data_IF_029607184325
#
_entry.id   IF_029607184325
#
_cell.length_a   1.000
_cell.length_b   1.000
_cell.length_c   1.000
_cell.angle_alpha   90.00
_cell.angle_beta   90.00
_cell.angle_gamma   90.00
#
_symmetry.space_group_name_H-M   'P 1'
#
loop_
_entity.id
_entity.type
_entity.pdbx_description
1 polymer ?
#
# COMPACT_ATOMS: atom_id res chain seq x y z
N UNK A 1 14.84 54.21 30.15
CA UNK A 1 13.59 53.98 29.42
C UNK A 1 13.79 53.14 27.70
N UNK A 2 13.69 51.97 28.16
CA UNK A 2 14.16 50.72 27.12
C UNK A 2 12.62 50.09 26.89
N UNK A 3 11.65 50.36 25.93
CA UNK A 3 10.37 49.87 25.55
C UNK A 3 10.50 48.67 24.91
N UNK A 4 10.07 47.16 25.25
CA UNK A 4 10.25 46.42 25.20
C UNK A 4 8.88 45.95 24.32
N UNK A 5 9.29 45.87 23.05
CA UNK A 5 8.31 45.30 22.01
C UNK A 5 8.17 43.64 22.34
N UNK A 6 6.54 43.57 22.43
CA UNK A 6 6.52 42.72 22.43
C UNK A 6 6.03 42.18 21.13
N UNK A 7 5.99 40.94 20.77
CA UNK A 7 5.27 40.62 19.04
C UNK A 7 4.50 39.54 19.77
N UNK A 8 3.48 39.49 18.92
CA UNK A 8 2.74 38.42 19.41
C UNK A 8 2.96 37.01 18.69
N UNK A 9 3.45 35.96 19.45
CA UNK A 9 3.44 34.94 18.28
C UNK A 9 2.12 34.26 17.67
N UNK A 10 1.98 34.76 16.92
CA UNK A 10 1.06 34.06 15.97
C UNK A 10 1.34 32.50 16.17
N UNK A 11 0.39 31.44 16.59
CA UNK A 11 0.48 30.45 16.88
C UNK A 11 -0.22 29.79 15.57
N UNK A 12 0.28 29.70 14.39
CA UNK A 12 0.28 28.95 13.18
C UNK A 12 -0.45 27.33 13.67
N UNK A 13 -2.16 27.54 13.91
CA UNK A 13 -2.53 26.03 14.11
C UNK A 13 -2.66 25.56 12.96
N UNK A 14 -1.68 24.30 12.77
CA UNK A 14 -1.92 23.22 11.90
C UNK A 14 -2.74 22.21 11.93
N UNK A 15 -3.29 22.46 10.95
CA UNK A 15 -4.41 21.42 10.79
C UNK A 15 -3.57 20.78 10.22
N UNK A 16 -3.81 19.41 11.18
CA UNK A 16 -3.29 18.20 10.79
C UNK A 16 -4.38 17.46 9.78
N UNK A 17 -4.50 17.49 8.49
CA UNK A 17 -5.53 16.41 7.74
C UNK A 17 -5.08 15.29 8.37
N UNK A 18 -6.55 14.84 9.06
CA UNK A 18 -6.69 13.15 9.37
C UNK A 18 -7.74 13.02 9.26
N UNK A 19 -6.86 11.81 7.86
CA UNK A 19 -7.83 11.44 6.84
C UNK A 19 -8.47 10.12 7.96
N UNK A 20 -9.68 9.79 7.67
CA UNK A 20 -10.28 8.49 8.19
C UNK A 20 -9.81 7.81 6.66
N UNK A 21 -9.71 6.19 7.69
CA UNK A 21 -9.43 4.87 5.93
C UNK A 21 -10.85 5.09 5.55
N UNK A 22 -10.56 4.14 4.32
CA UNK A 22 -12.31 3.90 3.40
C UNK A 22 -12.52 2.84 3.87
N UNK A 23 -14.19 3.18 4.43
CA UNK A 23 -14.72 2.70 4.89
C UNK A 23 -15.49 1.30 4.42
N UNK A 24 -15.81 0.36 4.98
CA UNK A 24 -16.57 -1.07 3.80
C UNK A 24 -17.56 -0.20 3.02
N UNK A 25 -17.66 -0.98 2.02
CA UNK A 25 -19.14 -0.36 1.19
C UNK A 25 -20.39 -0.17 2.09
N UNK A 26 -21.22 0.55 1.89
CA UNK A 26 -22.63 0.87 2.50
C UNK A 26 -23.11 0.17 1.92
N UNK A 27 -23.63 -0.29 0.37
CA UNK A 27 -24.02 -1.17 0.07
C UNK A 27 -23.61 -2.84 0.32
N UNK A 28 -25.12 -3.35 0.51
CA UNK A 28 -24.37 -4.62 1.36
C UNK A 28 -23.91 -5.73 0.11
N UNK A 29 -24.12 -5.68 -1.02
CA UNK A 29 -23.79 -6.65 -2.00
C UNK A 29 -22.28 -6.12 -2.24
N UNK A 30 -22.02 -5.00 -2.32
CA UNK A 30 -20.35 -4.12 -2.53
C UNK A 30 -19.49 -5.07 -0.90
N UNK A 31 -20.63 -5.05 0.05
CA UNK A 31 -19.60 -4.77 1.41
C UNK A 31 -19.58 -6.39 1.49
N UNK A 32 -20.63 -7.27 1.22
CA UNK A 32 -20.33 -8.59 0.67
C UNK A 32 -19.43 -9.17 -0.08
N UNK A 33 -19.26 -8.74 -1.12
CA UNK A 33 -18.10 -8.80 -2.50
C UNK A 33 -16.72 -8.46 -1.35
N UNK A 34 -16.59 -7.42 -1.20
CA UNK A 34 -15.69 -6.97 -0.76
C UNK A 34 -15.08 -8.01 0.44
N UNK A 35 -15.68 -8.07 1.28
CA UNK A 35 -15.07 -9.38 2.64
C UNK A 35 -14.94 -10.32 2.25
N UNK A 36 -15.48 -11.03 0.90
CA UNK A 36 -15.03 -12.19 0.19
C UNK A 36 -13.91 -12.30 0.09
N UNK A 37 -13.61 -11.49 0.04
CA UNK A 37 -11.56 -11.34 -0.34
C UNK A 37 -11.01 -10.61 0.48
N UNK A 38 -11.48 -10.60 1.66
CA UNK A 38 -10.69 -10.11 3.25
C UNK A 38 -9.61 -11.44 3.14
N UNK A 39 -9.80 -12.70 3.23
CA UNK A 39 -8.80 -13.65 3.61
C UNK A 39 -7.75 -13.61 2.74
N UNK A 40 -8.19 -13.56 1.96
CA UNK A 40 -6.66 -13.52 0.67
C UNK A 40 -6.10 -12.13 0.91
N UNK A 41 -6.71 -11.46 0.84
CA UNK A 41 -6.08 -9.62 0.92
C UNK A 41 -4.76 -9.67 2.46
N UNK A 42 -5.61 -10.23 3.36
CA UNK A 42 -4.88 -10.63 4.88
C UNK A 42 -4.27 -11.25 5.15
N UNK A 43 -4.01 -12.52 4.03
CA UNK A 43 -3.20 -13.96 4.16
C UNK A 43 -1.87 -13.74 4.25
N UNK A 44 -1.76 -14.37 5.30
CA UNK A 44 0.36 -14.53 5.89
C UNK A 44 0.77 -15.68 4.31
N UNK A 45 1.55 -15.33 3.44
CA UNK A 45 2.32 -16.29 2.48
C UNK A 45 3.37 -17.08 3.20
N UNK A 46 2.29 -18.37 4.12
CA UNK A 46 3.10 -19.05 4.91
C UNK A 46 4.44 -19.77 4.23
N UNK A 47 4.36 -20.21 2.43
CA UNK A 47 5.53 -20.59 2.23
C UNK A 47 6.29 -19.40 1.74
N UNK A 48 7.62 -19.61 1.86
CA UNK A 48 8.72 -18.83 1.90
C UNK A 48 8.89 -18.44 0.09
N UNK A 49 7.76 -17.79 -0.25
CA UNK A 49 8.17 -17.12 -1.69
C UNK A 49 9.21 -16.42 -1.82
N UNK A 50 10.23 -17.41 -2.73
CA UNK A 50 10.80 -16.61 -3.42
C UNK A 50 10.96 -15.06 -3.85
N UNK A 51 9.85 -14.34 -3.78
CA UNK A 51 9.94 -13.21 -4.43
C UNK A 51 9.47 -12.51 -3.30
N UNK A 52 10.46 -11.74 -2.70
CA UNK A 52 10.30 -10.15 -1.86
C UNK A 52 9.05 -9.42 -2.07
N UNK A 53 8.88 -9.29 -3.63
CA UNK A 53 8.17 -8.49 -3.98
C UNK A 53 7.10 -8.43 -4.75
N UNK A 54 5.67 -7.86 -4.49
CA UNK A 54 4.64 -8.42 -4.94
C UNK A 54 4.00 -6.82 -5.45
N UNK A 55 2.77 -6.98 -6.23
CA UNK A 55 1.66 -6.03 -6.55
C UNK A 55 0.50 -6.42 -5.20
N UNK A 56 0.40 -5.39 -4.05
CA UNK A 56 -0.51 -5.39 -3.32
C UNK A 56 -2.35 -5.35 -3.48
N UNK A 57 -2.81 -5.02 -4.73
CA UNK A 57 -3.79 -5.01 -5.08
C UNK A 57 -4.52 -5.59 -6.48
N UNK A 58 -2.88 -6.14 -6.72
CA UNK A 58 -4.05 -6.55 -8.61
C UNK A 58 -2.99 -8.14 -8.88
N UNK A 59 -3.88 -9.08 -9.17
CA UNK A 59 -3.22 -10.57 -9.45
C UNK A 59 -3.41 -10.53 -10.75
N UNK A 60 -2.70 -11.84 -11.43
CA UNK A 60 -2.96 -11.97 -12.61
C UNK A 60 -3.90 -12.51 -13.61
N UNK A 61 -4.15 -11.83 -14.49
CA UNK A 61 -5.82 -12.02 -14.99
C UNK A 61 -6.53 -11.14 -14.74
N UNK A 62 -6.54 -10.17 -13.86
CA UNK A 62 -7.30 -8.81 -13.55
C UNK A 62 -7.46 -7.88 -15.06
N UNK A 63 -8.93 -8.02 -15.21
CA UNK A 63 -9.68 -6.77 -15.82
C UNK A 63 -9.68 -5.19 -15.12
N UNK A 64 -9.06 -4.80 -15.92
CA UNK A 64 -8.67 -3.07 -14.85
C UNK A 64 -9.25 -2.28 -16.05
N UNK A 65 -9.71 -1.15 -16.16
CA UNK A 65 -9.88 -0.15 -16.84
C UNK A 65 -8.71 1.56 -16.58
N UNK A 66 -8.72 2.01 -17.34
CA UNK A 66 -7.39 2.66 -17.64
C UNK A 66 -8.40 4.33 -17.46
N UNK A 67 -7.40 5.19 -16.86
CA UNK A 67 -5.86 5.30 -15.92
C UNK A 67 -6.34 3.75 -14.79
N UNK A 68 -5.49 3.46 -14.41
CA UNK A 68 -5.38 2.24 -12.76
C UNK A 68 -4.32 2.50 -11.89
N UNK A 69 -4.35 2.16 -10.45
CA UNK A 69 -3.57 2.53 -9.83
C UNK A 69 -2.97 0.95 -9.41
N UNK A 70 -1.81 1.26 -9.22
CA UNK A 70 -1.40 -0.38 -8.30
C UNK A 70 -0.50 0.24 -7.53
N UNK A 71 -0.04 -0.78 -6.71
CA UNK A 71 0.21 -0.36 -5.00
C UNK A 71 1.68 -1.93 -4.98
N UNK A 72 2.46 -0.85 -4.61
CA UNK A 72 3.75 -2.13 -4.34
C UNK A 72 3.98 -2.67 -2.81
N UNK A 73 4.49 -3.85 -2.74
CA UNK A 73 5.05 -4.14 -1.76
C UNK A 73 6.30 -5.10 -1.48
N UNK A 74 6.80 -5.11 -0.49
CA UNK A 74 8.51 -5.55 -0.33
C UNK A 74 8.47 -6.48 1.10
N UNK A 75 8.84 -7.54 1.31
CA UNK A 75 9.20 -8.17 2.69
C UNK A 75 10.17 -8.79 2.54
N UNK A 76 11.15 -8.19 3.84
CA UNK A 76 12.44 -9.04 4.22
C UNK A 76 13.99 -7.77 3.78
N UNK A 77 13.27 -6.37 2.92
CA UNK A 77 13.65 -5.44 2.64
C UNK A 77 13.11 -3.89 3.02
N UNK A 78 13.93 -2.88 3.30
CA UNK A 78 13.35 -1.90 3.27
C UNK A 78 12.95 -0.82 2.12
N UNK A 79 12.29 -0.05 2.07
CA UNK A 79 12.21 0.78 0.96
C UNK A 79 13.25 2.44 1.16
N UNK A 80 13.67 2.78 0.50
CA UNK A 80 14.73 3.92 0.19
C UNK A 80 14.94 4.85 -0.58
N UNK A 81 15.06 5.96 -0.96
CA UNK A 81 15.10 6.82 -1.87
C UNK A 81 16.36 6.11 -2.98
N UNK A 82 16.46 6.22 -4.28
CA UNK A 82 17.82 6.37 -5.26
C UNK A 82 19.23 7.07 -4.51
N UNK A 83 20.24 6.46 -4.75
CA UNK A 83 21.23 7.30 -4.26
C UNK A 83 21.39 7.49 -2.73
N UNK A 84 20.79 6.82 -2.05
CA UNK A 84 21.04 6.26 -0.53
C UNK A 84 21.55 5.15 -0.43
N UNK A 85 22.98 4.47 0.00
CA UNK A 85 23.58 3.56 0.00
C UNK A 85 22.97 2.53 1.35
N UNK A 86 22.12 1.98 1.57
CA UNK A 86 21.96 1.10 3.08
C UNK A 86 21.66 -0.49 2.58
N UNK A 87 22.13 -0.99 3.30
CA UNK A 87 21.94 -2.65 3.33
C UNK A 87 20.54 -3.09 3.33
N UNK A 88 20.50 -3.66 2.39
CA UNK A 88 18.81 -4.72 2.92
C UNK A 88 17.96 -3.82 2.57
N UNK A 89 18.15 -2.55 1.86
CA UNK A 89 17.15 -1.37 1.30
C UNK A 89 17.77 -1.29 -0.53
N UNK A 90 16.27 -0.73 -1.02
CA UNK A 90 16.27 -0.11 -2.11
C UNK A 90 15.40 0.63 -2.57
N UNK A 91 14.75 0.31 -3.80
CA UNK A 91 13.66 0.87 -4.31
C UNK A 91 13.02 0.28 -5.82
N UNK A 92 11.81 0.74 -5.83
CA UNK A 92 11.07 -0.57 -6.94
C UNK A 92 11.06 0.57 -8.37
N UNK A 93 11.00 -0.57 -9.32
CA UNK A 93 10.92 -0.50 -10.58
C UNK A 93 9.99 -1.46 -11.07
N UNK A 94 8.91 -0.48 -12.31
CA UNK A 94 8.12 -1.18 -13.24
C UNK A 94 8.62 -1.31 -14.21
N UNK A 95 8.33 -2.97 -15.04
CA UNK A 95 8.64 -3.65 -16.08
C UNK A 95 7.06 -3.78 -16.92
N UNK A 96 6.54 -3.15 -17.97
CA UNK A 96 5.45 -3.19 -18.99
C UNK A 96 6.26 -3.76 -20.13
N UNK A 97 5.68 -5.17 -20.23
CA UNK A 97 5.87 -5.45 -21.69
C UNK A 97 6.94 -5.43 -22.19
N UNK A 98 8.17 -6.07 -21.06
CA UNK A 98 9.39 -5.94 -21.24
C UNK A 98 9.90 -7.05 -20.72
N UNK A 99 11.08 -7.76 -21.38
CA UNK A 99 11.34 -8.84 -19.76
C UNK A 99 12.30 -7.55 -18.68
N UNK A 100 12.80 -9.05 -17.86
CA UNK A 100 14.07 -8.20 -16.80
C UNK A 100 15.25 -7.98 -17.66
N UNK A 101 15.90 -7.32 -17.07
CA UNK A 101 17.50 -6.69 -17.42
C UNK A 101 17.99 -8.09 -17.73
N UNK A 102 18.95 -8.09 -18.73
CA UNK A 102 19.73 -9.27 -18.60
C UNK A 102 20.89 -9.18 -17.85
N UNK A 103 21.68 -8.09 -16.82
CA UNK A 103 22.26 -7.91 -15.91
C UNK A 103 21.98 -7.50 -14.96
N UNK A 104 22.85 -7.63 -13.76
CA UNK A 104 22.81 -7.25 -12.16
C UNK A 104 23.43 -6.20 -12.35
N UNK A 105 24.74 -6.42 -12.99
CA UNK A 105 26.36 -5.25 -13.36
C UNK A 105 25.66 -4.23 -14.06
N UNK A 106 24.81 -4.05 -14.36
CA UNK A 106 24.43 -2.60 -15.15
C UNK A 106 23.15 -1.96 -14.67
N UNK A 107 23.18 -0.58 -14.62
CA UNK A 107 21.47 0.25 -14.10
C UNK A 107 20.65 -0.34 -15.16
N UNK A 108 19.44 -0.21 -14.59
CA UNK A 108 18.15 -0.72 -14.88
C UNK A 108 18.22 0.97 -16.17
N UNK A 109 17.70 0.25 -17.40
CA UNK A 109 17.45 1.38 -18.35
C UNK A 109 16.66 2.48 -18.11
N UNK A 110 16.17 3.76 -18.14
CA UNK A 110 15.64 4.54 -18.62
C UNK A 110 15.02 4.58 -19.77
N UNK A 111 13.81 3.77 -19.63
CA UNK A 111 12.48 4.14 -20.70
C UNK A 111 10.82 4.14 -20.37
N UNK A 112 10.10 4.14 -21.27
CA UNK A 112 8.52 4.09 -21.01
C UNK A 112 8.33 2.82 -20.04
N UNK A 113 9.31 1.67 -20.75
CA UNK A 113 8.80 0.41 -20.72
C UNK A 113 9.68 0.10 -18.77
N UNK A 114 10.36 0.79 -18.06
CA UNK A 114 11.32 0.55 -17.72
C UNK A 114 10.87 1.97 -16.56
N UNK A 115 9.75 1.83 -15.68
CA UNK A 115 9.21 3.05 -14.45
C UNK A 115 9.92 2.86 -13.61
N UNK A 116 10.79 4.29 -13.20
CA UNK A 116 11.50 3.92 -12.04
C UNK A 116 11.32 4.91 -10.79
N UNK A 117 10.78 4.58 -9.54
CA UNK A 117 10.65 4.70 -8.26
C UNK A 117 11.41 5.45 -7.39
N UNK A 118 12.73 6.03 -7.71
CA UNK A 118 14.19 6.18 -7.02
C UNK A 118 13.57 7.38 -5.73
N UNK A 119 12.25 7.78 -6.07
CA UNK A 119 11.99 8.61 -4.31
C UNK A 119 11.51 7.91 -3.73
N UNK A 120 11.67 6.74 -3.63
CA UNK A 120 10.92 5.78 -2.42
C UNK A 120 9.67 5.55 -2.74
N UNK A 121 8.40 5.48 -4.19
CA UNK A 121 7.52 5.85 -3.95
C UNK A 121 6.61 4.05 -4.39
N UNK A 122 5.53 3.53 -3.46
CA UNK A 122 5.28 2.13 -3.27
C UNK A 122 3.50 2.50 -4.10
N UNK A 123 3.87 3.00 -4.88
CA UNK A 123 2.28 2.87 -5.71
C UNK A 123 2.51 3.99 -6.93
N UNK A 124 1.68 3.84 -8.19
CA UNK A 124 2.05 4.74 -8.77
C UNK A 124 0.45 4.36 -9.94
N UNK A 125 0.00 5.77 -10.93
CA UNK A 125 -1.26 5.36 -12.05
C UNK A 125 -0.43 4.81 -13.47
N UNK A 126 -0.92 4.32 -13.69
CA UNK A 126 -0.59 3.54 -15.41
C UNK A 126 -2.20 3.88 -15.68
N UNK A 127 -1.44 4.71 -16.92
CA UNK A 127 -2.24 4.52 -18.50
C UNK A 127 -2.21 4.07 -19.35
N UNK A 128 -2.49 2.74 -19.34
CA UNK A 128 -2.11 2.08 -20.70
C UNK A 128 -3.28 1.87 -21.41
N UNK A 129 -2.91 1.95 -22.97
CA UNK A 129 -4.11 1.52 -24.20
C UNK A 129 -4.67 0.00 -23.97
N UNK A 130 -6.22 -0.13 -24.31
CA UNK A 130 -6.69 -1.62 -24.23
C UNK A 130 -6.46 -2.25 -24.59
N UNK A 131 -6.20 -3.23 -24.17
CA UNK A 131 -5.64 -4.65 -24.37
C UNK A 131 -5.09 -5.27 -23.00
N UNK A 132 -4.00 -6.34 -23.48
CA UNK A 132 -3.15 -7.35 -22.63
C UNK A 132 -2.10 -6.53 -22.41
N UNK A 133 -0.96 -6.48 -21.10
CA UNK A 133 -0.46 -6.15 -20.61
C UNK A 133 0.66 -6.48 -19.61
N UNK A 134 1.79 -6.95 -20.11
CA UNK A 134 2.23 -7.75 -18.58
C UNK A 134 3.27 -6.30 -17.76
N UNK A 135 3.13 -6.82 -16.64
CA UNK A 135 3.40 -6.69 -15.42
C UNK A 135 4.33 -6.83 -14.43
N UNK A 136 5.80 -6.18 -14.29
CA UNK A 136 6.82 -7.01 -12.92
C UNK A 136 7.56 -5.96 -12.51
N UNK A 137 7.55 -6.25 -11.17
CA UNK A 137 8.07 -5.34 -10.17
C UNK A 137 9.44 -5.91 -10.10
N UNK A 138 10.51 -5.24 -10.35
CA UNK A 138 12.06 -5.41 -10.02
C UNK A 138 12.24 -4.52 -8.81
N UNK A 139 13.29 -5.01 -7.75
CA UNK A 139 13.98 -3.94 -6.72
C UNK A 139 15.59 -3.78 -6.86
N UNK A 140 16.23 -2.83 -6.91
CA UNK A 140 17.24 -2.44 -7.38
C UNK A 140 18.09 -1.49 -6.01
N UNK A 141 19.41 -1.79 -5.83
CA UNK A 141 19.78 -0.75 -5.21
C UNK A 141 19.89 0.76 -5.69
N UNK A 142 20.87 1.52 -4.49
CA UNK A 142 20.97 2.73 -4.72
C UNK A 142 20.66 3.69 -6.07
N UNK A 143 21.92 2.77 -6.80
CA UNK A 143 22.27 2.56 -8.46
C UNK A 143 21.81 2.35 -9.44
N UNK A 144 19.98 1.73 -9.10
CA UNK A 144 19.90 1.40 -10.37
C UNK A 144 20.08 -0.17 -10.55
N UNK A 145 21.09 -0.66 -9.76
CA UNK A 145 21.66 -1.80 -10.37
C UNK A 145 20.65 -2.77 -9.50
N UNK A 146 19.98 -4.13 -10.29
CA UNK A 146 18.93 -5.12 -9.99
C UNK A 146 19.38 -6.36 -9.04
N UNK A 147 18.45 -6.14 -7.84
CA UNK A 147 18.93 -7.28 -7.06
C UNK A 147 18.48 -8.49 -6.95
N UNK A 148 17.92 -8.87 -8.56
CA UNK A 148 16.96 -9.96 -8.83
C UNK A 148 16.32 -10.64 -7.94
N UNK A 149 15.56 -9.35 -7.07
CA UNK A 149 14.38 -9.22 -6.12
C UNK A 149 13.05 -8.84 -7.00
N UNK A 150 12.21 -9.60 -7.40
CA UNK A 150 11.17 -9.05 -8.52
C UNK A 150 9.94 -10.33 -8.35
N UNK A 151 8.89 -9.63 -8.21
CA UNK A 151 7.92 -10.25 -8.73
C UNK A 151 7.51 -11.17 -9.31
N UNK A 152 6.27 -11.95 -9.06
CA UNK A 152 5.94 -13.07 -10.80
C UNK A 152 5.33 -11.83 -11.71
N UNK A 153 5.41 -12.58 -12.74
CA UNK A 153 5.28 -11.39 -13.84
C UNK A 153 3.63 -12.05 -13.64
N UNK A 154 2.31 -10.76 -13.79
CA UNK A 154 1.28 -10.63 -13.96
C UNK A 154 0.49 -10.24 -15.40
N UNK A 155 -0.73 -10.69 -15.72
CA UNK A 155 -1.04 -10.11 -17.15
C UNK A 155 -1.99 -9.36 -16.26
N UNK A 156 -2.72 -7.78 -16.90
CA UNK A 156 -3.71 -6.89 -16.91
C UNK A 156 -3.60 -6.72 -18.44
N UNK A 157 -5.69 -6.94 -18.04
CA UNK A 157 -6.63 -6.45 -19.33
C UNK A 157 -6.69 -5.51 -18.86
N UNK A 158 -6.51 -4.17 -20.19
CA UNK A 158 -6.94 -3.11 -19.95
C UNK A 158 -8.42 -3.06 -20.67
N UNK A 159 -9.90 -2.84 -19.74
CA UNK A 159 -11.06 -3.40 -20.85
C UNK A 159 -11.68 -2.13 -21.46
N UNK A 160 -11.59 -1.16 -20.63
CA UNK A 160 -11.93 0.43 -21.18
C UNK A 160 -11.43 1.76 -20.49
N UNK A 161 -11.57 2.85 -20.74
CA UNK A 161 -11.21 3.88 -20.08
C UNK A 161 -12.20 4.38 -18.98
N UNK A 162 -12.27 4.46 -17.94
CA UNK A 162 -12.56 5.20 -16.57
C UNK A 162 -13.45 6.32 -16.49
N UNK A 163 -13.72 7.55 -17.72
CA UNK A 163 -13.77 8.62 -17.76
C UNK A 163 -14.91 8.59 -19.12
N UNK A 164 -15.16 7.08 -19.63
CA UNK A 164 -15.78 6.73 -21.03
C UNK A 164 -16.81 5.74 -20.76
N UNK A 165 -16.65 4.65 -19.87
CA UNK A 165 -17.50 3.89 -19.20
C UNK A 165 -18.11 4.43 -17.81
N UNK A 166 -19.05 3.20 -17.76
CA UNK A 166 -19.56 3.17 -16.30
C UNK A 166 -18.77 2.46 -15.31
N UNK A 167 -19.13 2.73 -14.47
CA UNK A 167 -18.29 1.73 -13.11
C UNK A 167 -19.25 0.27 -12.86
N UNK A 168 -18.40 -1.18 -13.33
CA UNK A 168 -19.19 -2.21 -12.76
C UNK A 168 -19.99 -2.15 -11.73
N UNK A 169 -21.27 -2.98 -12.39
CA UNK A 169 -22.41 -2.51 -10.87
C UNK A 169 -22.56 -4.25 -10.47
N UNK A 170 -22.65 -4.68 -9.17
CA UNK A 170 -22.90 -6.26 -8.64
C UNK A 170 -24.58 -6.40 -9.54
N UNK A 171 -24.59 -6.86 -9.77
CA UNK A 171 -26.15 -7.38 -10.11
C UNK A 171 -26.69 -9.10 -8.91
N UNK A 172 -27.29 -8.64 -8.04
CA UNK A 172 -28.13 -9.59 -7.05
C UNK A 172 -28.02 -11.07 -8.23
N UNK A 173 -28.65 -11.31 -8.76
CA UNK A 173 -29.04 -12.85 -9.69
C UNK A 173 -27.52 -13.20 -10.38
N UNK A 174 -26.53 -11.84 -10.69
CA UNK A 174 -25.52 -12.65 -11.46
C UNK A 174 -24.48 -12.64 -10.57
N UNK A 175 -24.50 -12.52 -9.08
CA UNK A 175 -23.23 -12.20 -8.55
C UNK A 175 -21.99 -12.77 -8.36
N UNK A 176 -21.67 -13.94 -8.53
CA UNK A 176 -20.71 -14.52 -8.82
C UNK A 176 -20.01 -14.05 -10.26
N UNK A 177 -20.49 -13.42 -10.76
CA UNK A 177 -20.33 -13.18 -12.63
C UNK A 177 -19.77 -11.43 -12.20
N UNK A 178 -20.39 -10.87 -11.47
CA UNK A 178 -20.60 -8.81 -11.59
C UNK A 178 -19.60 -8.97 -10.90
N UNK A 179 -19.66 -9.35 -9.45
CA UNK A 179 -18.96 -9.28 -8.04
C UNK A 179 -17.22 -9.19 -8.45
N UNK A 180 -16.60 -9.92 -8.57
CA UNK A 180 -15.10 -10.10 -9.49
C UNK A 180 -15.08 -9.04 -10.43
N UNK A 181 -15.94 -8.53 -11.38
CA UNK A 181 -15.33 -7.13 -12.29
C UNK A 181 -16.09 -6.16 -11.34
N UNK A 182 -16.64 -5.97 -10.63
CA UNK A 182 -16.79 -4.63 -9.42
C UNK A 182 -15.83 -4.65 -8.57
N UNK A 183 -14.91 -5.73 -8.18
CA UNK A 183 -13.65 -5.75 -6.76
C UNK A 183 -12.34 -5.46 -7.74
N UNK A 184 -12.18 -6.02 -8.65
CA UNK A 184 -11.22 -5.45 -9.66
C UNK A 184 -10.93 -4.17 -10.21
N UNK A 185 -12.33 -3.71 -10.04
CA UNK A 185 -12.12 -1.91 -10.33
C UNK A 185 -12.23 -1.38 -9.10
N UNK A 186 -12.55 -1.71 -8.11
CA UNK A 186 -12.86 -1.06 -6.92
C UNK A 186 -10.56 -0.83 -6.27
N UNK A 187 -10.17 -2.23 -5.96
CA UNK A 187 -8.99 -2.73 -6.13
C UNK A 187 -7.91 -1.85 -7.07
N UNK A 188 -8.31 -1.50 -8.16
CA UNK A 188 -7.58 -0.77 -9.29
C UNK A 188 -7.92 1.19 -9.43
N UNK A 189 -8.83 1.56 -9.07
CA UNK A 189 -8.74 2.62 -8.92
C UNK A 189 -8.29 3.76 -8.23
N UNK A 190 -8.00 4.82 -9.00
CA UNK A 190 -6.69 5.96 -8.59
C UNK A 190 -7.88 6.70 -7.41
N UNK A 191 -6.76 6.59 -6.03
CA UNK A 191 -7.44 7.36 -4.92
C UNK A 191 -7.21 8.66 -5.59
N UNK A 192 -8.14 9.55 -4.63
CA UNK A 192 -8.60 11.30 -5.02
C UNK A 192 -7.89 11.89 -4.63
N UNK A 193 -7.01 11.74 -3.52
CA UNK A 193 -6.49 12.70 -2.66
C UNK A 193 -4.76 12.58 -3.17
N UNK A 194 -4.48 13.87 -3.23
CA UNK A 194 -2.67 13.98 -4.02
C UNK A 194 -1.96 13.50 -3.12
N UNK A 195 -2.36 13.46 -1.83
CA UNK A 195 -1.10 13.41 -0.34
C UNK A 195 -1.87 12.75 0.95
N UNK A 196 -1.96 11.41 0.81
CA UNK A 196 -2.68 10.46 2.03
C UNK A 196 -1.39 9.30 2.36
N UNK A 197 -1.95 8.88 4.00
CA UNK A 197 -1.25 7.91 4.26
C UNK A 197 -2.35 6.99 4.79
N UNK A 198 -1.93 5.69 4.44
CA UNK A 198 -2.99 4.85 4.29
C UNK A 198 -3.14 3.25 4.42
N UNK A 199 -4.00 2.58 4.94
CA UNK A 199 -4.19 0.57 4.53
C UNK A 199 -4.50 0.25 3.59
N UNK A 200 -3.51 -0.14 2.98
CA UNK A 200 -3.70 -0.46 1.30
C UNK A 200 -4.85 -1.84 1.55
N UNK A 201 -4.60 -2.89 2.45
CA UNK A 201 -5.39 -4.59 2.61
C UNK A 201 -6.57 -4.50 3.44
N UNK A 202 -7.03 -3.08 3.97
CA UNK A 202 -8.13 -3.28 4.60
C UNK A 202 -8.68 -2.39 5.21
N UNK A 203 -10.15 -2.27 4.83
CA UNK A 203 -11.12 -1.45 5.48
C UNK A 203 -11.71 -0.79 6.56
N UNK A 204 -11.76 0.39 7.03
CA UNK A 204 -12.27 1.00 8.08
C UNK A 204 -13.52 -0.10 8.43
N UNK A 205 -13.88 -0.81 9.63
CA UNK A 205 -15.10 -1.67 9.97
C UNK A 205 -14.89 -2.93 9.94
N UNK A 206 -13.85 -3.61 9.49
CA UNK A 206 -13.39 -4.69 8.46
C UNK A 206 -13.18 -5.60 9.47
N UNK A 207 -13.75 -6.86 9.32
CA UNK A 207 -13.19 -8.12 10.23
C UNK A 207 -12.01 -9.44 9.93
N UNK A 208 -10.92 -9.40 10.50
CA UNK A 208 -10.15 -10.13 10.09
C UNK A 208 -9.95 -10.96 10.90
N UNK A 209 -8.80 -12.09 10.48
CA UNK A 209 -8.43 -13.23 11.24
C UNK A 209 -7.30 -13.05 11.73
N UNK A 210 -7.22 -13.50 12.41
CA UNK A 210 -5.38 -13.32 13.05
C UNK A 210 -4.69 -14.82 12.94
N UNK A 211 -3.52 -14.54 12.66
CA UNK A 211 -2.44 -13.57 12.50
C UNK A 211 -2.71 -12.90 10.89
N UNK A 212 -2.85 -11.64 10.48
CA UNK A 212 -2.43 -10.73 9.42
C UNK A 212 -2.00 -10.20 8.87
N UNK A 213 -1.36 -10.20 7.80
CA UNK A 213 -0.46 -9.31 7.39
C UNK A 213 -1.25 -7.93 7.28
N UNK A 214 -0.60 -6.33 7.64
CA UNK A 214 -0.69 -5.13 6.85
C UNK A 214 -0.10 -4.75 6.20
N UNK A 215 -0.68 -4.52 5.24
CA UNK A 215 0.22 -3.07 4.09
C UNK A 215 -0.27 -1.78 4.02
N UNK A 216 0.87 -1.20 4.36
CA UNK A 216 0.67 0.27 4.15
C UNK A 216 1.16 1.11 3.03
N UNK A 217 0.53 2.45 2.60
CA UNK A 217 0.91 2.94 1.95
C UNK A 217 1.08 4.44 2.09
N UNK A 218 1.80 5.57 0.69
CA UNK A 218 1.59 6.78 0.88
C UNK A 218 1.54 7.34 -0.33
N UNK A 219 0.80 8.46 -0.04
CA UNK A 219 0.96 9.16 -1.51
C UNK A 219 1.51 10.27 -1.93
N UNK A 220 1.87 10.94 -2.55
CA UNK A 220 2.80 12.28 -1.77
C UNK A 220 3.71 12.51 -1.70
N UNK A 221 4.21 11.21 -1.05
CA UNK A 221 5.68 11.48 -0.59
C UNK A 221 6.41 9.94 -0.72
N UNK A 222 7.65 9.77 -0.27
CA UNK A 222 8.40 8.48 -0.19
C UNK A 222 8.85 7.96 1.00
N UNK A 223 8.56 6.61 1.10
CA UNK A 223 8.91 5.80 1.95
C UNK A 223 10.34 5.95 2.10
N UNK A 224 11.36 6.23 3.12
CA UNK A 224 12.70 6.17 3.70
C UNK A 224 12.49 5.64 4.83
N UNK A 225 13.84 4.60 5.17
CA UNK A 225 13.94 4.12 7.17
C UNK A 225 14.26 5.49 7.84
N UNK A 226 13.76 5.71 9.03
CA UNK A 226 14.04 6.65 9.89
C UNK A 226 15.76 7.13 9.99
N UNK A 227 16.03 8.45 10.81
CA UNK A 227 17.20 8.83 10.28
C UNK A 227 17.94 9.01 8.98
N UNK A 228 17.51 9.21 8.21
CA UNK A 228 17.63 9.27 6.50
C UNK A 228 16.87 10.47 6.38
N UNK A 229 17.93 11.83 6.60
CA UNK A 229 17.60 12.83 6.29
C UNK A 229 17.12 13.43 4.54
N UNK A 230 16.31 12.39 4.10
CA UNK A 230 16.35 12.84 2.66
C UNK A 230 14.85 13.78 2.79
N UNK A 231 14.64 14.76 1.85
CA UNK A 231 13.15 15.74 1.75
C UNK A 231 12.15 14.62 1.30
N UNK A 232 11.02 15.25 2.06
CA UNK A 232 9.16 14.48 1.08
C UNK A 232 9.62 12.94 1.55
N UNK A 233 9.91 12.23 2.64
CA UNK A 233 9.97 10.78 3.19
C UNK A 233 9.82 10.96 4.39
N UNK A 234 9.51 9.45 4.80
CA UNK A 234 9.43 9.39 6.02
C UNK A 234 9.13 7.83 6.53
N UNK A 235 9.14 7.48 7.88
CA UNK A 235 8.30 5.92 7.80
C UNK A 235 7.33 5.72 8.75
N UNK A 236 6.63 4.69 8.52
CA UNK A 236 5.71 4.24 9.31
C UNK A 236 5.46 3.94 10.54
N UNK A 237 4.49 4.25 11.65
CA UNK A 237 4.08 4.14 12.75
C UNK A 237 2.82 3.80 13.12
N UNK A 238 2.76 1.90 13.44
CA UNK A 238 1.60 1.90 13.89
C UNK A 238 0.88 1.86 15.78
N UNK A 239 -0.27 2.91 15.68
CA UNK A 239 -0.38 2.50 16.89
C UNK A 239 -1.46 1.61 17.07
N UNK A 240 -1.62 0.39 17.99
CA UNK A 240 -2.51 -0.47 18.00
C UNK A 240 -3.60 -0.36 19.36
N UNK A 241 -4.57 0.04 19.66
CA UNK A 241 -5.53 0.17 20.79
C UNK A 241 -6.43 -0.94 20.53
N UNK A 242 -5.90 -2.17 21.87
CA UNK A 242 -7.61 -3.00 22.07
C UNK A 242 -8.63 -2.35 22.70
N UNK A 243 -10.00 -1.72 22.40
CA UNK A 243 -11.02 -0.90 23.40
C UNK A 243 -10.22 0.00 23.84
N UNK A 244 -10.42 0.24 25.23
CA UNK A 244 -10.05 1.51 25.85
C UNK A 244 -8.42 1.46 26.43
N UNK A 245 -7.50 -0.13 25.95
CA UNK A 245 -6.14 0.25 26.59
C UNK A 245 -5.44 1.29 25.98
N UNK A 246 -4.03 0.82 26.70
CA UNK A 246 -2.87 1.96 26.25
C UNK A 246 -2.79 1.28 24.83
N UNK A 247 -2.53 2.04 23.72
CA UNK A 247 -2.08 1.11 22.63
C UNK A 247 -0.88 0.76 22.38
N UNK A 248 -0.25 0.16 21.86
CA UNK A 248 0.95 -1.17 21.77
C UNK A 248 1.37 -0.02 20.08
N UNK A 249 2.46 0.47 20.47
CA UNK A 249 2.94 0.85 19.11
C UNK A 249 4.32 0.11 18.42
N UNK A 250 3.79 0.45 17.31
CA UNK A 250 4.55 -0.80 16.45
C UNK A 250 5.48 0.37 15.50
N UNK A 251 7.09 0.56 15.20
CA UNK A 251 8.00 1.09 14.28
C UNK A 251 8.36 0.80 13.62
N UNK A 252 7.69 0.92 12.01
CA UNK A 252 9.04 0.30 11.04
C UNK A 252 9.51 1.01 10.19
N UNK A 253 11.19 1.24 11.54
CA UNK A 253 12.27 2.10 11.01
C UNK A 253 13.01 1.54 10.20
N UNK A 254 13.09 0.84 9.32
CA UNK A 254 13.86 0.47 8.42
C UNK A 254 13.45 0.95 6.50
N UNK A 255 12.37 1.52 6.90
CA UNK A 255 11.46 1.33 5.05
C UNK A 255 10.64 0.43 5.15
N UNK A 256 10.23 -0.03 6.34
CA UNK A 256 9.25 -1.35 5.83
C UNK A 256 8.07 -0.81 5.66
N UNK A 257 6.77 -1.35 4.91
CA UNK A 257 5.65 -1.11 4.09
C UNK A 257 4.51 -2.35 4.29
N UNK A 258 5.13 -3.74 5.14
CA UNK A 258 4.32 -4.30 6.28
C UNK A 258 4.78 -4.88 7.32
N UNK A 259 3.85 -5.59 8.05
CA UNK A 259 4.00 -5.69 9.22
C UNK A 259 2.60 -6.92 9.13
N UNK A 260 3.27 -7.84 10.33
CA UNK A 260 2.17 -9.40 10.71
C UNK A 260 1.76 -8.50 12.11
N UNK A 261 0.82 -8.61 12.53
CA UNK A 261 -0.45 -8.38 13.28
C UNK A 261 -0.74 -9.79 13.84
N UNK A 262 -0.42 -10.01 15.12
CA UNK A 262 -0.76 -10.99 15.54
C UNK A 262 -1.62 -10.45 17.20
N UNK A 263 -3.15 -11.11 16.57
CA UNK A 263 -3.76 -10.51 18.07
C UNK A 263 -4.91 -11.27 18.58
N UNK A 264 -5.18 -11.21 19.58
CA UNK A 264 -6.10 -11.87 20.36
C UNK A 264 -7.79 -11.25 19.55
N UNK A 265 -8.64 -12.21 20.11
CA UNK A 265 -10.16 -11.52 19.13
C UNK A 265 -10.56 -10.62 19.72
N UNK A 266 -11.25 -9.70 19.47
CA UNK A 266 -11.69 -8.31 19.97
C UNK A 266 -12.23 -6.96 18.77
N UNK A 267 -12.13 -5.91 19.40
CA UNK A 267 -12.04 -4.52 18.29
C UNK A 267 -11.00 -3.75 18.65
N UNK A 268 -10.72 -3.39 17.79
CA UNK A 268 -9.64 -2.38 17.57
C UNK A 268 -9.58 -1.52 17.06
N UNK A 269 -8.78 -0.26 17.41
CA UNK A 269 -8.49 1.34 16.43
C UNK A 269 -6.99 0.68 16.11
N UNK A 270 -6.72 0.99 14.89
CA UNK A 270 -5.32 1.34 14.41
C UNK A 270 -5.15 2.73 13.92
N UNK A 271 -4.56 3.48 14.85
CA UNK A 271 -3.65 4.83 14.20
C UNK A 271 -2.44 4.11 12.99
N UNK A 272 -2.44 4.85 11.39
CA UNK A 272 -1.44 4.63 11.17
C UNK A 272 -0.51 6.36 11.06
N UNK A 273 0.55 6.27 11.25
CA UNK A 273 1.00 7.62 11.20
C UNK A 273 2.32 7.43 10.52
N UNK A 274 2.84 8.74 9.49
CA UNK A 274 3.64 8.36 8.69
C UNK A 274 4.76 9.65 9.36
N UNK A 275 6.13 9.75 9.74
CA UNK A 275 7.19 10.48 10.34
C UNK A 275 7.95 10.69 9.38
N UNK A 276 8.19 11.93 10.00
CA UNK A 276 9.25 12.04 9.01
C UNK A 276 10.69 11.81 9.83
N UNK A 277 12.44 12.00 9.38
CA UNK A 277 13.21 11.51 9.74
C UNK A 277 13.66 11.81 11.21
N UNK A 278 13.05 13.10 11.69
CA UNK A 278 13.13 13.67 12.94
C UNK A 278 12.12 13.41 13.85
N UNK A 279 10.87 12.40 13.59
CA UNK A 279 10.05 12.08 14.13
C UNK A 279 8.50 12.94 14.27
N UNK A 280 8.35 14.12 13.26
CA UNK A 280 8.00 15.21 13.25
C UNK A 280 6.53 14.33 12.25
N UNK A 281 5.20 14.24 12.57
CA UNK A 281 4.19 14.17 12.32
C UNK A 281 3.78 14.23 10.57
N UNK A 282 4.26 13.65 9.79
CA UNK A 282 3.54 14.44 8.57
C UNK A 282 1.92 13.72 8.00
N UNK A 283 1.54 12.98 8.37
CA UNK A 283 0.46 12.35 8.12
C UNK A 283 -0.11 11.31 8.95
N UNK A 284 -1.53 11.39 9.26
CA UNK A 284 -2.08 10.45 9.76
C UNK A 284 -3.47 9.93 9.39
N UNK A 285 -3.69 8.47 9.32
CA UNK A 285 -4.75 7.65 9.14
C UNK A 285 -5.49 6.40 10.44
N UNK A 286 -6.85 6.74 10.53
CA UNK A 286 -7.34 5.86 11.33
C UNK A 286 -8.05 5.15 10.82
N UNK A 287 -8.12 3.77 11.53
CA UNK A 287 -9.22 2.50 11.08
C UNK A 287 -9.63 2.05 12.51
N UNK A 288 -10.58 1.28 12.04
CA UNK A 288 -11.45 0.37 13.18
C UNK A 288 -11.33 -0.89 12.79
N UNK A 289 -11.03 -2.09 13.24
CA UNK A 289 -11.52 -3.57 12.74
C UNK A 289 -11.93 -4.48 14.21
N UNK A 290 -12.25 -5.71 13.44
CA UNK A 290 -12.17 -6.81 14.64
C UNK A 290 -11.41 -7.87 13.77
N UNK A 291 -10.83 -8.10 15.18
CA UNK A 291 -10.20 -9.56 15.15
C UNK A 291 -10.61 -10.73 15.46
N UNK A 292 -11.53 -11.80 14.25
CA UNK A 292 -12.37 -12.50 14.69
C UNK A 292 -11.96 -13.83 15.84
N UNK A 293 -13.22 -14.62 16.70
CA UNK A 293 -12.48 -15.34 17.26
C UNK A 293 -12.73 -16.86 16.18
N UNK A 294 -11.25 -17.16 16.51
CA UNK A 294 -11.27 -18.66 15.37
C UNK A 294 -12.05 -19.76 16.04
N UNK A 295 -13.27 -19.92 15.55
CA UNK A 295 -13.56 -21.05 16.02
C UNK A 295 -13.02 -22.41 15.36
N UNK A 296 -12.45 -22.96 16.56
CA UNK A 296 -11.37 -24.10 15.82
C UNK A 296 -12.71 -25.40 15.79
N UNK A 297 -12.64 -25.65 14.03
CA UNK A 297 -13.57 -26.75 13.83
C UNK A 297 -12.86 -27.64 14.19
N UNK A 298 -13.57 -29.05 15.02
CA UNK A 298 -12.77 -29.98 15.42
C UNK A 298 -11.86 -30.99 14.54
N UNK A 299 -10.76 -30.80 14.40
CA UNK A 299 -9.83 -31.66 13.33
C UNK A 299 -10.67 -32.92 13.27
N UNK A 300 -10.94 -33.36 11.82
CA UNK A 300 -11.46 -35.31 11.76
C UNK A 300 -10.15 -35.56 11.70
#
# INVERSE_FOLDING_TARGET
>A
MRAYKVFPALALLMLFNMVIAKPLPEDPLERRCWLQYTAERTSLSLFAESTPVTFSNLVDGFQVRTPFWIEFGIRGMGVIPAGQKREKSGHHHLLIDTPLPPSVADPIPFSDKYRHFGKGQTATLLDLPPGPHTLRLLFADYDHRPYYVFSRQITVNVIANRTQSAPPRIDPERFSETCPKWYQDQVSTPPSESKLVYVKNIRDGESVDSPFVIKLGVIGLGVAPEKTSIPDTGYFVLNIRKNRSAPTRMRLSDGQTEAILDLSPGEYQLEVLFLASDGQLLLKNQLTLTVATQVHLPRK
#
